data_IF_808763310057
#
_entry.id   IF_808763310057
#
_cell.length_a   1.000
_cell.length_b   1.000
_cell.length_c   1.000
_cell.angle_alpha   90.00
_cell.angle_beta   90.00
_cell.angle_gamma   90.00
#
_symmetry.space_group_name_H-M   'P 1'
#
loop_
_entity.id
_entity.type
_entity.pdbx_description
1 polymer ?
#
# COMPACT_ATOMS: atom_id res chain seq x y z
N UNK A 1 -18.35 12.66 -7.53
CA UNK A 1 -17.76 11.36 -7.38
C UNK A 1 -16.14 11.80 -7.96
N UNK A 2 -15.70 10.46 -7.73
CA UNK A 2 -14.58 9.67 -8.65
C UNK A 2 -14.81 8.36 -9.53
N UNK A 3 -14.43 7.92 -10.49
CA UNK A 3 -13.82 7.04 -10.28
C UNK A 3 -13.03 6.70 -11.22
N UNK A 4 -12.43 5.12 -10.90
CA UNK A 4 -11.05 4.20 -11.06
C UNK A 4 -11.12 3.08 -11.63
N UNK A 5 -10.37 2.81 -12.73
CA UNK A 5 -9.73 1.10 -13.01
C UNK A 5 -8.91 0.71 -11.84
N UNK A 6 -9.33 0.22 -11.62
CA UNK A 6 -9.05 -1.06 -10.39
C UNK A 6 -8.39 -1.85 -11.50
N UNK A 7 -7.29 -2.35 -11.53
CA UNK A 7 -6.14 -3.78 -11.87
C UNK A 7 -5.78 -4.45 -10.30
N UNK A 8 -6.72 -5.96 -10.38
CA UNK A 8 -6.03 -6.60 -9.76
C UNK A 8 -4.95 -8.03 -10.61
N UNK A 9 -4.32 -7.93 -9.65
CA UNK A 9 -2.13 -8.70 -9.67
C UNK A 9 -2.74 -10.05 -8.56
N UNK A 10 -1.96 -10.87 -9.31
CA UNK A 10 -1.25 -12.10 -8.39
C UNK A 10 0.25 -12.62 -8.76
N UNK A 11 0.95 -13.02 -7.95
CA UNK A 11 1.85 -14.23 -7.73
C UNK A 11 1.26 -15.33 -7.38
N UNK A 12 1.89 -16.52 -8.01
CA UNK A 12 1.28 -17.57 -7.54
C UNK A 12 2.56 -19.09 -6.87
N UNK A 13 3.63 -17.82 -7.58
CA UNK A 13 5.02 -18.31 -7.33
C UNK A 13 5.80 -17.17 -6.84
N UNK A 14 6.97 -17.58 -5.86
CA UNK A 14 7.87 -16.33 -5.46
C UNK A 14 8.48 -15.93 -6.18
N UNK A 15 8.33 -14.87 -6.89
CA UNK A 15 9.23 -14.10 -7.26
C UNK A 15 10.55 -13.88 -7.06
N UNK A 16 11.79 -14.72 -7.54
CA UNK A 16 13.10 -14.45 -6.84
C UNK A 16 13.61 -12.71 -6.81
N UNK A 17 14.29 -12.17 -5.28
CA UNK A 17 14.44 -10.52 -4.96
C UNK A 17 15.03 -9.82 -6.13
N UNK A 18 14.64 -9.01 -6.89
CA UNK A 18 15.31 -7.78 -7.53
C UNK A 18 16.38 -7.26 -7.11
N UNK A 19 17.56 -6.87 -7.68
CA UNK A 19 18.26 -5.63 -7.03
C UNK A 19 18.50 -4.95 -6.51
N UNK A 20 18.89 -4.60 -5.30
CA UNK A 20 17.81 -3.44 -4.58
C UNK A 20 18.84 -2.61 -3.98
N UNK A 21 19.11 -1.37 -3.92
CA UNK A 21 20.36 -0.44 -3.52
C UNK A 21 20.87 -1.03 -2.44
N UNK A 22 21.70 -0.97 -1.59
CA UNK A 22 21.92 -0.31 -0.03
C UNK A 22 21.88 1.09 0.28
N UNK A 23 21.21 1.24 0.99
CA UNK A 23 20.37 2.53 1.51
C UNK A 23 20.85 2.98 2.97
N UNK A 24 21.65 3.34 3.07
CA UNK A 24 22.62 4.10 4.36
C UNK A 24 21.74 4.65 4.93
N UNK A 25 21.33 4.11 6.13
CA UNK A 25 20.65 4.64 7.46
C UNK A 25 18.90 4.52 7.33
N UNK A 26 18.80 3.95 6.39
CA UNK A 26 17.42 3.08 6.10
C UNK A 26 17.46 1.50 6.52
N UNK A 27 16.01 1.24 7.79
CA UNK A 27 16.24 -0.13 7.86
C UNK A 27 14.51 -0.75 7.88
N UNK A 28 14.57 -1.65 7.43
CA UNK A 28 13.69 -2.27 7.73
C UNK A 28 12.89 -2.68 8.89
N UNK A 29 11.70 -2.41 9.86
CA UNK A 29 11.26 -3.45 10.89
C UNK A 29 9.53 -3.46 10.82
N UNK A 30 9.55 -3.70 11.76
CA UNK A 30 7.78 -4.15 11.81
C UNK A 30 7.20 -2.53 12.54
N UNK A 31 6.09 -2.28 12.41
CA UNK A 31 5.32 -1.37 12.07
C UNK A 31 4.59 -1.53 13.83
N UNK A 32 4.92 -1.33 14.66
CA UNK A 32 4.19 -1.32 16.04
C UNK A 32 3.16 0.05 15.76
N UNK A 33 1.72 -0.03 15.49
CA UNK A 33 0.79 1.50 15.01
C UNK A 33 -0.12 1.44 16.17
N UNK A 34 -0.50 2.08 16.35
CA UNK A 34 -1.60 2.60 17.04
C UNK A 34 -2.57 3.28 16.17
N UNK A 35 -4.07 3.59 15.81
CA UNK A 35 -5.06 4.06 15.04
C UNK A 35 -4.07 5.74 14.07
N UNK A 36 -4.09 6.48 15.19
CA UNK A 36 -3.19 7.27 14.74
C UNK A 36 -2.00 8.06 14.03
N UNK A 37 -0.96 7.09 14.72
CA UNK A 37 0.44 6.78 13.75
C UNK A 37 0.03 6.19 12.51
N UNK A 38 -1.04 4.78 12.60
CA UNK A 38 -1.02 4.23 11.00
C UNK A 38 -1.52 5.54 10.51
N UNK A 39 -2.64 5.97 10.36
CA UNK A 39 -3.07 7.18 9.79
C UNK A 39 -2.48 8.31 9.27
N UNK A 40 -1.66 8.79 10.59
CA UNK A 40 -0.85 9.64 9.77
C UNK A 40 0.23 8.92 8.52
N UNK A 41 0.67 7.95 8.60
CA UNK A 41 2.00 7.17 7.95
C UNK A 41 1.53 7.35 6.55
N UNK A 42 -0.33 6.58 7.16
CA UNK A 42 -1.50 5.92 5.18
C UNK A 42 -1.55 7.42 4.78
N UNK A 43 -1.59 8.73 5.51
CA UNK A 43 -2.11 9.58 4.57
C UNK A 43 -0.24 10.64 3.99
N UNK A 44 0.96 10.13 4.92
CA UNK A 44 2.08 10.68 4.00
C UNK A 44 2.19 9.82 2.61
N UNK A 45 1.93 8.38 2.96
CA UNK A 45 2.21 7.66 1.76
C UNK A 45 1.53 7.69 0.68
N UNK A 46 -0.21 7.47 0.73
CA UNK A 46 -1.09 7.62 -0.71
C UNK A 46 -2.22 9.05 -0.38
N UNK A 47 -2.60 9.04 0.69
CA UNK A 47 -4.21 9.66 0.82
C UNK A 47 -3.94 11.34 -0.21
N UNK A 48 -2.65 11.63 0.58
CA UNK A 48 -2.48 13.35 -0.12
C UNK A 48 -2.04 13.61 -1.22
N UNK A 49 -1.14 12.47 -2.16
CA UNK A 49 -0.65 12.41 -3.24
C UNK A 49 -1.78 11.47 -4.28
N UNK A 50 -2.35 10.35 -3.74
CA UNK A 50 -2.78 9.80 -4.64
C UNK A 50 -4.39 9.57 -3.88
N UNK A 51 -5.44 10.14 -3.28
CA UNK A 51 -6.50 10.11 -2.82
C UNK A 51 -6.22 8.28 -1.69
N UNK A 52 -5.68 8.10 -1.30
CA UNK A 52 -6.30 6.96 -0.72
C UNK A 52 -7.10 7.19 0.29
N UNK A 53 -8.09 6.76 0.91
CA UNK A 53 -9.43 7.22 1.68
C UNK A 53 -10.23 5.81 2.33
N UNK A 54 -9.43 4.81 2.05
CA UNK A 54 -10.19 3.48 2.65
C UNK A 54 -10.40 3.98 4.02
N UNK A 55 -9.01 3.65 4.74
CA UNK A 55 -8.42 3.51 5.95
C UNK A 55 -8.61 5.27 6.42
N UNK A 56 -8.96 5.89 5.84
CA UNK A 56 -8.84 7.98 6.59
C UNK A 56 -10.72 7.70 6.83
N UNK A 57 -11.68 6.84 6.48
CA UNK A 57 -12.88 7.34 6.58
C UNK A 57 -13.68 6.15 7.47
N UNK A 58 -12.32 4.93 7.53
CA UNK A 58 -12.81 3.99 8.40
C UNK A 58 -13.24 4.42 10.36
N UNK A 59 -14.05 3.79 10.88
CA UNK A 59 -14.66 4.09 12.18
C UNK A 59 -13.10 3.72 12.95
N UNK A 60 -12.78 4.14 13.60
CA UNK A 60 -11.56 3.78 14.88
C UNK A 60 -11.50 2.94 15.40
N UNK A 61 -12.56 2.28 16.02
CA UNK A 61 -13.01 0.63 16.31
C UNK A 61 -12.61 -0.33 15.46
N UNK A 62 -13.41 -0.27 14.10
CA UNK A 62 -12.73 -1.17 12.69
C UNK A 62 -11.29 -1.01 12.68
N UNK A 63 -11.02 0.44 12.34
CA UNK A 63 -9.46 -0.29 12.13
C UNK A 63 -8.72 -0.56 12.94
N UNK A 64 -8.57 -0.42 13.92
CA UNK A 64 -8.06 -1.35 15.31
C UNK A 64 -8.34 -1.82 15.46
N UNK A 65 -9.53 -2.72 15.14
CA UNK A 65 -9.48 -4.36 14.99
C UNK A 65 -8.52 -4.83 13.72
N UNK A 66 -8.29 -4.17 12.42
CA UNK A 66 -7.38 -4.51 11.56
C UNK A 66 -6.41 -4.67 11.85
N UNK A 67 -5.94 -3.49 12.76
CA UNK A 67 -4.17 -3.55 12.96
C UNK A 67 -3.71 -4.56 13.90
N UNK A 68 -4.84 -4.66 14.82
CA UNK A 68 -4.44 -5.87 15.84
C UNK A 68 -4.75 -7.10 15.57
N UNK A 69 -5.51 -7.50 13.95
CA UNK A 69 -5.51 -9.03 13.95
C UNK A 69 -4.58 -9.56 13.57
N UNK A 70 -3.87 -10.69 14.43
CA UNK A 70 -3.25 -11.76 14.21
C UNK A 70 -2.84 -12.24 12.51
N UNK A 71 -3.89 -11.93 11.59
CA UNK A 71 -3.19 -12.24 10.28
C UNK A 71 -2.80 -10.81 9.16
N UNK A 72 -3.11 -10.06 9.87
CA UNK A 72 -2.36 -8.35 9.42
C UNK A 72 -1.07 -8.67 10.23
N UNK A 73 -0.33 -8.03 9.18
CA UNK A 73 1.26 -7.81 9.22
C UNK A 73 1.63 -6.14 9.31
N UNK A 74 2.20 -5.58 9.53
CA UNK A 74 2.42 -4.37 9.32
C UNK A 74 4.08 -4.14 9.38
N UNK A 75 4.56 -3.67 8.70
CA UNK A 75 6.16 -3.36 8.54
C UNK A 75 6.54 -1.76 7.52
N UNK A 76 7.73 -1.10 8.61
CA UNK A 76 8.10 0.13 7.63
C UNK A 76 9.29 -0.15 7.38
N UNK A 77 10.29 1.45 6.38
CA UNK A 77 10.98 1.37 6.38
C UNK A 77 11.56 2.69 7.05
N UNK A 78 12.16 2.66 7.91
CA UNK A 78 12.52 3.71 8.71
C UNK A 78 14.26 4.37 8.42
N UNK A 79 13.83 5.55 8.44
CA UNK A 79 15.06 6.89 8.36
C UNK A 79 14.86 7.78 8.95
N UNK A 80 16.24 7.30 9.65
CA UNK A 80 16.42 8.46 10.86
C UNK A 80 15.86 7.99 12.48
N UNK A 81 15.23 6.67 12.41
CA UNK A 81 13.98 6.49 13.51
C UNK A 81 12.40 6.95 13.08
N UNK A 82 12.64 7.58 11.98
CA UNK A 82 11.16 8.02 11.69
C UNK A 82 10.44 6.95 10.51
N UNK A 83 9.42 6.34 10.29
CA UNK A 83 8.73 5.53 9.48
C UNK A 83 8.30 6.39 8.19
N UNK A 84 8.58 5.83 7.02
CA UNK A 84 9.06 6.12 5.48
C UNK A 84 8.69 5.52 4.65
N UNK A 85 7.70 4.22 5.41
CA UNK A 85 6.82 3.13 4.20
C UNK A 85 6.05 2.82 4.61
N UNK A 86 4.91 2.63 4.25
CA UNK A 86 3.78 1.56 4.78
C UNK A 86 4.08 0.14 3.89
N UNK A 87 4.03 -1.03 4.91
CA UNK A 87 3.74 -2.39 4.16
C UNK A 87 2.89 -3.13 4.90
N UNK A 88 1.36 -3.05 4.30
CA UNK A 88 0.20 -3.86 4.98
C UNK A 88 0.37 -5.60 4.42
N UNK A 89 0.50 -6.57 5.53
CA UNK A 89 0.52 -7.81 4.53
C UNK A 89 -0.67 -8.52 5.01
N UNK A 90 -2.14 -8.49 4.84
CA UNK A 90 -3.10 -9.28 5.27
C UNK A 90 -3.39 -10.74 4.88
N UNK A 91 -3.54 -11.30 5.74
CA UNK A 91 -3.41 -13.12 5.70
C UNK A 91 -4.86 -13.53 6.06
N UNK A 92 -6.03 -12.72 6.06
CA UNK A 92 -7.24 -13.49 6.68
C UNK A 92 -7.92 -14.07 5.76
N UNK A 93 -7.35 -14.39 4.43
CA UNK A 93 -8.46 -15.12 3.20
C UNK A 93 -7.15 -16.45 3.01
N UNK A 94 -8.28 -17.57 3.84
CA UNK A 94 -7.41 -18.79 3.92
C UNK A 94 -6.33 -18.81 2.36
N UNK A 95 -5.33 -19.53 2.70
CA UNK A 95 -4.53 -19.83 1.35
C UNK A 95 -4.01 -18.71 0.80
N UNK A 96 -4.73 -17.22 0.81
CA UNK A 96 -3.46 -16.37 0.15
C UNK A 96 -3.00 -15.43 1.53
N UNK A 97 -2.32 -14.14 0.55
CA UNK A 97 -2.32 -13.12 0.97
C UNK A 97 -2.52 -11.70 0.48
N UNK A 98 -2.74 -10.86 0.50
CA UNK A 98 -3.00 -9.41 -0.09
C UNK A 98 -2.13 -8.51 0.76
N UNK A 99 -1.15 -7.77 -0.42
CA UNK A 99 -0.84 -6.63 -0.72
C UNK A 99 -1.53 -5.56 -0.24
N UNK A 100 -2.14 -5.50 1.13
CA UNK A 100 -3.08 -4.33 1.08
C UNK A 100 -3.24 -2.69 1.12
N UNK A 101 -1.79 -2.90 1.77
CA UNK A 101 -1.09 -1.44 1.34
C UNK A 101 0.31 -1.02 1.17
N UNK A 102 0.94 -0.63 0.58
CA UNK A 102 2.42 -0.77 -0.34
C UNK A 102 2.50 0.34 -0.62
N UNK A 103 3.54 1.14 -0.23
CA UNK A 103 4.31 2.54 -0.70
C UNK A 103 5.19 2.97 -0.38
N UNK A 104 5.87 4.08 0.13
CA UNK A 104 7.05 5.03 0.66
C UNK A 104 6.85 6.51 0.23
N UNK A 105 6.61 7.57 1.24
CA UNK A 105 6.51 8.43 1.56
C UNK A 105 7.52 9.15 0.59
N UNK A 106 7.25 10.66 0.17
CA UNK A 106 7.85 11.27 -0.91
C UNK A 106 9.66 11.49 -0.30
N UNK A 107 9.81 11.64 0.72
CA UNK A 107 11.10 11.26 1.13
C UNK A 107 12.13 9.89 0.75
N UNK A 108 11.54 8.66 0.00
CA UNK A 108 11.84 7.58 -0.39
C UNK A 108 11.57 7.68 -1.60
N UNK A 109 10.83 8.18 -2.37
CA UNK A 109 11.01 8.26 -3.66
C UNK A 109 12.08 8.31 -4.57
N UNK A 110 12.80 7.47 -5.61
CA UNK A 110 13.39 7.60 -6.29
C UNK A 110 14.49 6.73 -6.05
N UNK A 111 14.67 6.54 -4.48
CA UNK A 111 15.65 5.79 -4.18
C UNK A 111 16.26 4.38 -4.26
N UNK A 112 15.02 3.66 -4.81
CA UNK A 112 15.09 2.23 -4.85
C UNK A 112 14.17 1.82 -3.32
N UNK A 113 14.08 2.02 -2.63
CA UNK A 113 13.38 1.60 -1.13
C UNK A 113 12.18 0.82 -1.79
N UNK A 114 10.97 1.14 -2.55
CA UNK A 114 10.08 0.61 -3.02
C UNK A 114 10.33 -0.66 -2.89
N UNK A 115 11.53 -1.43 -4.07
CA UNK A 115 11.96 -2.51 -4.25
C UNK A 115 12.65 -2.78 -3.44
N UNK A 116 13.44 -2.53 -2.64
CA UNK A 116 14.19 -3.20 -1.15
C UNK A 116 13.11 -3.57 -0.64
N UNK A 117 11.83 -2.93 -0.12
CA UNK A 117 10.36 -2.92 0.31
C UNK A 117 9.28 -4.09 0.10
N UNK A 118 9.74 -4.44 -1.17
CA UNK A 118 8.86 -5.09 -2.39
C UNK A 118 9.41 -6.53 -2.05
N UNK A 119 10.83 -6.67 -1.88
CA UNK A 119 11.79 -7.78 -1.69
C UNK A 119 11.45 -8.78 -0.31
N UNK A 120 11.07 -7.36 0.93
CA UNK A 120 10.68 -8.13 1.79
C UNK A 120 9.10 -8.56 2.08
N UNK A 121 8.42 -7.58 0.92
CA UNK A 121 6.84 -8.12 1.82
C UNK A 121 6.68 -9.52 0.34
N UNK A 122 7.51 -9.75 -0.49
CA UNK A 122 7.40 -10.99 -1.54
C UNK A 122 8.33 -12.22 -0.41
N UNK A 123 8.97 -11.70 0.33
CA UNK A 123 9.99 -13.21 1.44
C UNK A 123 8.65 -13.00 2.57
N UNK A 124 8.55 -12.20 3.37
CA UNK A 124 7.26 -12.66 4.54
C UNK A 124 6.06 -12.83 3.99
N UNK A 125 5.17 -12.98 2.53
CA UNK A 125 4.39 -13.23 2.39
C UNK A 125 4.60 -15.12 1.90
N UNK A 126 5.22 -14.95 1.60
CA UNK A 126 6.00 -16.39 1.01
C UNK A 126 6.54 -17.68 2.37
N UNK A 127 6.56 -16.86 3.54
CA UNK A 127 6.25 -17.92 5.16
C UNK A 127 5.56 -18.33 5.18
N UNK A 128 4.43 -17.68 4.82
CA UNK A 128 3.39 -18.23 5.55
C UNK A 128 2.79 -19.53 4.10
N UNK A 129 1.94 -20.77 4.53
CA UNK A 129 2.06 -21.21 3.19
C UNK A 129 0.50 -20.97 2.42
N UNK A 130 0.91 -20.09 1.71
CA UNK A 130 0.19 -19.41 0.27
C UNK A 130 0.08 -20.21 -1.04
N UNK A 131 -0.81 -20.01 -1.63
CA UNK A 131 -0.95 -20.36 -3.17
C UNK A 131 -1.25 -19.22 -3.94
N UNK A 132 -1.44 -18.18 -3.25
CA UNK A 132 -1.77 -16.88 -3.61
C UNK A 132 -1.02 -15.67 -3.11
N UNK A 133 -0.38 -14.28 -3.13
CA UNK A 133 -0.16 -13.44 -3.09
C UNK A 133 -0.65 -12.74 -4.12
N UNK A 134 -1.23 -11.75 -3.65
CA UNK A 134 -2.43 -10.90 -4.62
C UNK A 134 -2.18 -9.71 -3.91
N UNK A 135 -2.13 -8.54 -5.34
CA UNK A 135 -2.54 -6.86 -5.07
C UNK A 135 -3.30 -6.24 -6.11
N UNK A 136 -4.39 -4.73 -5.75
CA UNK A 136 -4.76 -4.08 -6.82
C UNK A 136 -4.18 -2.70 -6.75
N UNK A 137 -4.14 -2.09 -8.17
CA UNK A 137 -3.66 -0.94 -7.74
C UNK A 137 -5.18 -0.38 -9.07
N UNK A 138 -4.67 0.97 -8.51
CA UNK A 138 -5.82 1.33 -9.48
C UNK A 138 -5.47 3.13 -10.06
N UNK A 139 -6.00 3.35 -11.37
CA UNK A 139 -5.94 4.58 -11.64
C UNK A 139 -5.46 5.95 -11.11
N UNK A 140 -5.58 5.62 -9.59
CA UNK A 140 -5.65 7.30 -8.75
C UNK A 140 -4.14 6.65 -7.97
N UNK A 141 -3.57 5.83 -8.03
CA UNK A 141 -2.04 5.32 -7.74
C UNK A 141 -1.10 5.97 -8.55
N UNK A 142 -0.25 6.04 -7.89
CA UNK A 142 1.33 6.36 -8.63
C UNK A 142 1.26 6.09 -9.89
N UNK A 143 1.35 6.54 -11.16
CA UNK A 143 1.25 6.22 -12.73
C UNK A 143 1.91 5.15 -12.80
N UNK A 144 3.57 4.80 -11.96
CA UNK A 144 4.49 3.47 -12.39
C UNK A 144 3.73 2.46 -11.43
N UNK A 145 3.39 2.57 -10.82
CA UNK A 145 2.77 1.50 -9.71
C UNK A 145 2.16 0.09 -10.58
N UNK A 146 0.91 0.22 -11.26
CA UNK A 146 1.17 -0.77 -12.17
C UNK A 146 2.33 -2.15 -12.58
N UNK A 147 3.36 -0.95 -13.51
CA UNK A 147 4.19 -1.34 -14.22
C UNK A 147 5.70 -1.93 -12.97
N UNK A 148 5.22 -1.25 -11.75
CA UNK A 148 6.16 -1.92 -10.75
C UNK A 148 6.37 -3.26 -9.85
N UNK A 149 4.90 -3.56 -10.08
CA UNK A 149 4.02 -4.83 -9.41
C UNK A 149 4.16 -5.86 -10.70
N UNK A 150 4.03 -5.28 -11.94
CA UNK A 150 4.34 -6.38 -13.14
C UNK A 150 6.07 -6.98 -12.93
N UNK A 151 6.98 -5.88 -13.07
CA UNK A 151 8.66 -5.97 -12.74
C UNK A 151 8.49 -6.71 -11.59
N UNK A 152 7.82 -6.75 -10.53
CA UNK A 152 7.96 -7.39 -9.47
C UNK A 152 7.53 -9.26 -9.34
N UNK A 153 6.67 -9.16 -10.04
CA UNK A 153 6.39 -10.66 -10.57
C UNK A 153 5.05 -10.88 -10.27
N UNK A 154 4.85 -10.00 -10.41
CA UNK A 154 3.01 -9.84 -10.39
C UNK A 154 2.24 -10.05 -11.62
N UNK A 155 1.42 -10.95 -12.01
CA UNK A 155 0.56 -10.88 -13.44
C UNK A 155 -0.76 -10.18 -13.06
N UNK A 156 -1.58 -9.65 -14.01
CA UNK A 156 -2.36 -8.67 -14.03
C UNK A 156 -3.62 -9.86 -14.33
N UNK A 157 -4.58 -10.09 -13.80
CA UNK A 157 -5.87 -10.85 -13.80
C UNK A 157 -7.20 -10.54 -14.15
N UNK A 158 -7.38 -9.38 -13.97
CA UNK A 158 -8.74 -8.93 -14.07
C UNK A 158 -8.52 -7.01 -13.88
N UNK A 159 -9.87 -6.67 -14.27
CA UNK A 159 -10.13 -5.06 -14.31
C UNK A 159 -11.02 -4.86 -13.90
N UNK A 160 -11.68 -4.01 -13.14
CA UNK A 160 -13.20 -3.66 -13.10
C UNK A 160 -12.99 -1.97 -12.82
N UNK A 161 -14.41 -1.32 -12.87
CA UNK A 161 -14.10 0.18 -12.53
C UNK A 161 -15.12 0.17 -10.93
N UNK A 162 -14.69 1.10 -10.52
CA UNK A 162 -15.23 1.55 -9.43
C UNK A 162 -15.53 3.09 -9.23
N UNK A 163 -16.36 3.34 -8.50
CA UNK A 163 -17.70 5.28 -8.12
C UNK A 163 -17.03 5.27 -7.00
N UNK A 164 -16.91 5.98 -6.15
CA UNK A 164 -17.03 6.51 -5.44
C UNK A 164 -17.52 7.71 -5.39
N UNK A 165 -18.18 8.51 -4.05
CA UNK A 165 -17.85 9.59 -3.50
C UNK A 165 -16.68 10.01 -3.52
N UNK A 166 -16.46 11.14 -3.89
CA UNK A 166 -15.10 11.77 -3.69
C UNK A 166 -14.47 12.41 -2.67
N UNK A 167 -13.65 11.64 -1.71
CA UNK A 167 -13.24 12.06 -0.57
C UNK A 167 -13.07 13.62 -0.22
N UNK A 168 -12.84 13.96 -0.80
CA UNK A 168 -12.61 15.78 -0.54
C UNK A 168 -13.73 16.73 -0.61
N UNK A 169 -14.68 16.47 -1.57
CA UNK A 169 -15.97 16.41 -1.04
C UNK A 169 -16.80 16.17 0.08
N UNK A 170 -16.55 14.99 0.29
CA UNK A 170 -17.05 14.76 1.94
C UNK A 170 -16.70 14.76 3.28
N UNK A 171 -15.27 15.33 3.23
CA UNK A 171 -14.79 15.81 4.33
C UNK A 171 -13.80 15.05 4.64
N UNK A 172 -13.62 13.81 4.09
CA UNK A 172 -12.76 12.85 4.45
C UNK A 172 -11.20 13.08 4.28
N UNK A 173 -10.54 14.00 3.12
CA UNK A 173 -10.09 14.56 2.68
C UNK A 173 -9.68 16.29 2.47
N UNK A 174 -8.34 16.47 2.69
CA UNK A 174 -8.65 18.08 2.25
C UNK A 174 -8.60 18.05 0.63
N UNK A 175 -9.05 19.65 0.46
CA UNK A 175 -9.36 19.57 -1.18
C UNK A 175 -8.44 19.56 -2.00
N UNK A 176 -7.08 19.93 -1.45
CA UNK A 176 -5.98 19.74 -2.08
C UNK A 176 -5.30 18.53 -2.48
N UNK A 177 -5.79 17.12 -1.67
CA UNK A 177 -5.28 16.56 -1.90
C UNK A 177 -5.59 15.42 -3.48
N UNK A 178 -4.74 15.02 -3.98
CA UNK A 178 -5.07 14.09 -5.12
C UNK A 178 -4.91 15.41 -6.47
N UNK A 179 -4.14 16.34 -6.40
CA UNK A 179 -4.37 17.45 -7.30
C UNK A 179 -5.08 17.33 -8.60
N UNK A 180 -3.95 16.16 -9.17
CA UNK A 180 -3.61 15.43 -10.63
C UNK A 180 -5.30 14.81 -10.82
N UNK A 181 -6.40 14.89 -10.03
CA UNK A 181 -7.45 14.56 -10.31
C UNK A 181 -8.24 15.75 -10.44
N UNK A 182 -9.05 16.22 -11.42
CA UNK A 182 -10.35 17.47 -11.02
C UNK A 182 -11.49 16.64 -10.34
N UNK A 183 -11.88 17.99 -9.40
CA UNK A 183 -13.00 17.74 -8.75
C UNK A 183 -14.19 18.61 -9.56
N UNK A 184 -15.20 18.02 -9.57
CA UNK A 184 -16.41 18.38 -9.98
C UNK A 184 -17.30 18.14 -8.84
N UNK A 185 -18.13 19.68 -8.76
CA UNK A 185 -18.82 19.84 -7.15
C UNK A 185 -20.27 19.36 -7.38
#
# INVERSE_FOLDING_TARGET
>A
MVATVVTYLEMTTPAPDRPAPDLDGIRFAPLEADVATYRDLFARVGAQDWLWFSRMQMADDDLAAILNDPDVTLHTLLKDGTPEALLELDFREDGACELAFFGVTPALLGTGAGRLLMNHATRLAWQRLITRFHVHTCTLDHPGALGFYRRSGFTPIRQEVEIAPDPRLTGVLPKDAGSHVPIFP
#
